data_IF_230747035191
#
_entry.id   IF_230747035191
#
_cell.length_a   1.000
_cell.length_b   1.000
_cell.length_c   1.000
_cell.angle_alpha   90.00
_cell.angle_beta   90.00
_cell.angle_gamma   90.00
#
_symmetry.space_group_name_H-M   'P 1'
#
loop_
_entity.id
_entity.type
_entity.pdbx_description
1 polymer ?
#
# COMPACT_ATOMS: atom_id res chain seq x y z
N UNK A 1 8.63 -5.28 2.35
CA UNK A 1 8.32 -3.80 2.13
C UNK A 1 9.15 -3.32 0.75
N UNK A 2 7.93 -2.99 0.14
CA UNK A 2 8.56 -2.51 -1.48
C UNK A 2 7.60 -1.06 -2.30
N UNK A 3 8.47 -0.34 -3.22
CA UNK A 3 7.84 0.35 -3.80
C UNK A 3 7.39 -0.01 -4.88
N UNK A 4 6.15 0.47 -5.11
CA UNK A 4 5.35 -0.08 -5.98
C UNK A 4 4.09 1.41 -6.87
N UNK A 5 3.73 1.16 -7.81
CA UNK A 5 3.22 2.36 -8.68
C UNK A 5 1.51 2.20 -9.10
N UNK A 6 0.69 2.78 -8.30
CA UNK A 6 -0.26 2.74 -8.70
C UNK A 6 -1.14 2.72 -10.20
N UNK A 7 -1.38 1.33 -10.34
CA UNK A 7 -1.92 1.44 -11.52
C UNK A 7 -3.22 1.19 -12.56
N UNK A 8 -4.31 1.81 -11.41
CA UNK A 8 -5.41 1.56 -10.79
C UNK A 8 -6.13 2.08 -9.48
N UNK A 9 -7.31 2.49 -9.39
CA UNK A 9 -8.25 2.62 -8.09
C UNK A 9 -9.02 1.59 -8.29
N UNK A 10 -9.56 0.78 -7.03
CA UNK A 10 -10.57 -0.54 -7.53
C UNK A 10 -11.57 -0.07 -6.29
N UNK A 11 -12.72 -0.81 -6.47
CA UNK A 11 -13.77 -0.64 -5.34
C UNK A 11 -13.39 -1.05 -3.83
N UNK A 12 -12.33 -1.82 -3.83
CA UNK A 12 -12.31 -2.21 -2.25
C UNK A 12 -10.32 -1.47 -2.76
N UNK A 13 -9.73 -1.01 -2.96
CA UNK A 13 -8.40 0.14 -2.62
C UNK A 13 -7.55 0.48 -4.16
N UNK A 14 -5.98 0.04 -4.09
CA UNK A 14 -5.36 0.39 -5.35
C UNK A 14 -4.82 -0.60 -5.56
N UNK A 15 -4.69 -1.04 -6.78
CA UNK A 15 -3.88 -1.94 -7.64
C UNK A 15 -2.44 -0.90 -8.30
N UNK A 16 -1.35 -2.10 -7.45
CA UNK A 16 -0.01 -1.84 -7.18
C UNK A 16 0.71 -2.43 -8.30
N UNK A 17 1.28 -2.16 -9.19
CA UNK A 17 2.93 -2.85 -9.46
C UNK A 17 4.03 -2.61 -9.01
N UNK A 18 3.98 -3.85 -8.47
CA UNK A 18 5.86 -3.26 -7.92
C UNK A 18 7.00 -4.07 -9.21
N UNK A 19 7.73 -2.98 -9.29
CA UNK A 19 8.73 -3.94 -10.50
C UNK A 19 10.27 -4.55 -10.09
N UNK A 20 10.11 -4.50 -8.72
CA UNK A 20 11.41 -4.99 -7.79
C UNK A 20 11.54 -6.73 -8.34
N UNK A 21 10.08 -6.80 -8.03
CA UNK A 21 9.77 -8.16 -8.01
C UNK A 21 8.75 -8.72 -9.34
N UNK A 22 8.20 -7.81 -10.54
CA UNK A 22 7.48 -8.06 -11.43
C UNK A 22 6.50 -8.66 -10.99
N UNK A 23 5.18 -8.10 -9.62
CA UNK A 23 4.42 -8.27 -9.52
C UNK A 23 3.13 -7.85 -9.06
N UNK A 24 1.97 -7.65 -9.57
CA UNK A 24 0.82 -6.86 -9.32
C UNK A 24 0.05 -7.26 -8.27
N UNK A 25 -0.39 -6.38 -7.61
CA UNK A 25 -1.79 -6.83 -6.90
C UNK A 25 -2.35 -5.61 -6.00
N UNK A 26 -3.71 -6.15 -5.28
CA UNK A 26 -4.38 -5.37 -5.15
C UNK A 26 -4.41 -4.81 -3.38
N UNK A 27 -3.74 -3.83 -2.92
CA UNK A 27 -3.64 -3.22 -1.72
C UNK A 27 -4.96 -2.35 -1.11
N UNK A 28 -5.75 -3.16 -0.47
CA UNK A 28 -7.16 -2.85 -0.10
C UNK A 28 -6.86 -2.00 1.24
N UNK A 29 -7.91 -0.92 1.14
CA UNK A 29 -7.90 0.28 1.44
C UNK A 29 -9.18 0.17 2.27
N UNK A 30 -9.22 0.66 3.71
CA UNK A 30 -10.37 0.56 4.39
C UNK A 30 -11.43 1.58 4.30
N UNK A 31 -12.73 1.35 3.76
CA UNK A 31 -13.53 2.42 3.51
C UNK A 31 -13.73 3.36 4.93
N UNK A 32 -13.68 2.84 6.53
CA UNK A 32 -13.42 3.71 7.46
C UNK A 32 -12.07 5.33 7.14
N UNK A 33 -11.32 4.61 6.06
CA UNK A 33 -9.72 5.43 6.47
C UNK A 33 -9.76 6.20 4.98
N UNK A 34 -10.17 5.51 3.80
CA UNK A 34 -10.37 6.19 2.87
C UNK A 34 -11.59 6.61 1.57
N UNK A 35 -11.77 7.41 1.13
CA UNK A 35 -12.44 7.90 0.02
C UNK A 35 -12.17 7.59 -1.11
N UNK A 36 -12.43 6.38 -1.83
CA UNK A 36 -12.10 5.87 -3.47
C UNK A 36 -13.35 7.01 -4.46
N UNK A 37 -12.53 7.56 -5.44
CA UNK A 37 -13.22 7.85 -6.11
C UNK A 37 -12.91 7.38 -7.26
N UNK A 38 -13.68 6.03 -8.08
CA UNK A 38 -13.41 5.48 -8.93
C UNK A 38 -12.91 6.13 -10.57
N UNK A 39 -14.34 7.04 -10.90
CA UNK A 39 -13.80 7.53 -12.45
C UNK A 39 -13.21 8.51 -12.45
N UNK A 40 -12.14 9.40 -10.97
CA UNK A 40 -11.49 10.10 -10.85
C UNK A 40 -10.16 8.97 -11.01
N UNK A 41 -9.96 8.06 -10.67
CA UNK A 41 -8.78 7.23 -10.42
C UNK A 41 -8.37 7.90 -9.42
N UNK A 42 -8.88 7.71 -8.17
CA UNK A 42 -8.07 9.01 -7.10
C UNK A 42 -8.81 8.27 -6.03
N UNK A 43 -7.27 8.31 -4.76
CA UNK A 43 -8.24 8.08 -3.80
C UNK A 43 -7.49 8.95 -2.52
N UNK A 44 -8.48 9.51 -1.68
CA UNK A 44 -7.73 10.36 -0.81
C UNK A 44 -8.31 9.65 1.02
N UNK A 45 -7.25 9.91 1.70
CA UNK A 45 -7.43 9.91 3.21
C UNK A 45 -8.66 10.48 4.15
N UNK A 46 -9.24 9.79 4.64
CA UNK A 46 -10.67 10.66 5.13
C UNK A 46 -9.77 11.73 6.51
N UNK A 47 -10.85 12.62 6.89
CA UNK A 47 -10.36 13.73 8.06
C UNK A 47 -10.43 12.75 9.13
N UNK A 48 -9.75 12.69 10.07
CA UNK A 48 -9.47 12.36 11.87
C UNK A 48 -8.55 11.50 11.40
N UNK A 49 -7.99 10.42 9.89
CA UNK A 49 -7.47 9.54 10.23
C UNK A 49 -6.10 9.26 10.27
N UNK A 50 -4.79 8.51 10.32
CA UNK A 50 -3.79 8.50 10.32
C UNK A 50 -3.44 8.89 9.02
N UNK A 51 -4.54 8.85 7.90
CA UNK A 51 -3.78 9.42 6.21
C UNK A 51 -4.56 10.17 6.03
N UNK A 52 -5.39 11.24 7.06
CA UNK A 52 -5.73 12.20 6.48
C UNK A 52 -4.52 13.52 5.91
N UNK A 53 -5.38 14.45 4.67
CA UNK A 53 -4.45 15.20 3.97
C UNK A 53 -3.81 14.29 2.90
N UNK A 54 -3.45 12.69 2.73
CA UNK A 54 -3.00 12.23 1.54
C UNK A 54 -4.20 12.06 0.37
N UNK A 55 -3.55 11.93 -0.91
CA UNK A 55 -3.49 12.48 -2.13
C UNK A 55 -3.12 11.13 -2.96
N UNK A 56 -3.88 10.32 -2.92
CA UNK A 56 -3.32 9.14 -4.11
C UNK A 56 -3.69 8.99 -5.66
N UNK A 57 -3.03 9.08 -7.25
CA UNK A 57 -3.32 9.00 -8.04
C UNK A 57 -2.86 7.99 -8.48
N UNK A 58 -3.22 8.03 -10.07
CA UNK A 58 -2.71 6.19 -10.84
C UNK A 58 -0.94 7.12 -11.23
N UNK A 59 -0.22 6.40 -11.25
CA UNK A 59 1.07 6.54 -11.53
C UNK A 59 1.76 7.11 -10.35
N UNK A 60 0.95 7.73 -9.36
CA UNK A 60 1.67 7.48 -7.79
C UNK A 60 2.60 6.47 -7.51
N UNK A 61 3.44 6.90 -6.98
CA UNK A 61 4.75 5.91 -6.18
C UNK A 61 3.78 5.88 -4.95
N UNK A 62 3.85 4.50 -4.03
CA UNK A 62 3.29 4.27 -3.08
C UNK A 62 4.39 2.95 -2.18
N UNK A 63 4.52 2.96 -0.76
CA UNK A 63 5.28 2.14 -0.25
C UNK A 63 3.78 0.82 0.37
N UNK A 64 4.59 -0.17 0.09
CA UNK A 64 3.23 -1.66 0.29
C UNK A 64 4.52 -2.56 0.83
N UNK A 65 3.77 -3.47 1.65
CA UNK A 65 4.38 -4.51 2.51
C UNK A 65 3.66 -5.95 1.57
N UNK A 66 4.45 -6.35 0.88
CA UNK A 66 3.78 -8.02 0.50
C UNK A 66 4.29 -9.02 1.32
N UNK A 67 3.11 -10.22 1.61
CA UNK A 67 3.44 -10.90 2.50
C UNK A 67 2.67 -12.17 1.54
N UNK A 68 2.95 -13.31 2.21
CA UNK A 68 2.54 -14.76 1.26
C UNK A 68 0.91 -14.89 2.46
N UNK A 69 0.11 -15.13 1.97
CA UNK A 69 -1.43 -15.71 2.04
C UNK A 69 -1.25 -16.76 2.63
N UNK A 70 -1.04 -17.54 3.68
CA UNK A 70 -0.51 -18.61 4.14
C UNK A 70 -1.72 -19.58 5.05
N UNK A 71 -3.02 -18.54 4.73
CA UNK A 71 -4.35 -19.30 5.81
C UNK A 71 -4.70 -20.33 4.30
N UNK A 72 -4.75 -19.65 3.11
CA UNK A 72 -5.54 -20.67 2.02
C UNK A 72 -4.10 -21.72 1.26
N UNK A 73 -3.78 -22.99 2.16
CA UNK A 73 -2.72 -23.75 1.42
C UNK A 73 -3.31 -24.17 -0.33
N UNK A 74 -4.57 -24.20 -0.23
CA UNK A 74 -4.96 -24.77 -1.96
C UNK A 74 -4.67 -23.51 -2.57
N UNK A 75 -4.96 -22.15 -1.90
CA UNK A 75 -4.79 -20.90 -2.73
C UNK A 75 -3.66 -20.00 -2.16
N UNK A 76 -2.70 -19.91 -2.74
CA UNK A 76 -1.60 -19.20 -2.25
C UNK A 76 -1.56 -18.05 -3.12
N UNK A 77 -1.79 -16.93 -2.07
CA UNK A 77 -2.18 -15.56 -3.04
C UNK A 77 -1.09 -14.81 -2.28
N UNK A 78 -0.98 -13.75 -2.63
CA UNK A 78 0.01 -12.16 -2.21
C UNK A 78 -0.78 -11.02 -1.67
N UNK A 79 -0.43 -11.02 -0.28
CA UNK A 79 -1.51 -10.40 0.66
C UNK A 79 -0.50 -8.75 0.29
N UNK A 80 -1.05 -7.26 -0.57
CA UNK A 80 -0.81 -6.36 -0.50
C UNK A 80 -1.05 -5.17 0.82
N UNK A 81 -0.34 -4.38 0.93
CA UNK A 81 -0.70 -3.31 2.20
C UNK A 81 -0.25 -2.43 1.97
N UNK A 82 -1.41 -1.71 2.11
CA UNK A 82 -0.41 0.19 1.96
C UNK A 82 0.26 0.40 3.78
N UNK A 83 1.59 1.02 3.15
CA UNK A 83 1.99 1.65 4.49
C UNK A 83 2.46 2.78 4.58
N UNK A 84 2.03 3.76 3.16
CA UNK A 84 2.33 4.67 3.07
C UNK A 84 2.89 5.14 1.74
N UNK A 85 3.06 6.93 1.12
CA UNK A 85 3.95 7.52 0.43
C UNK A 85 5.40 7.13 0.33
N UNK A 86 6.35 7.29 -0.40
CA UNK A 86 7.80 6.78 -0.11
C UNK A 86 8.13 8.68 -0.05
N UNK A 87 8.79 8.83 0.88
CA UNK A 87 9.44 9.75 1.51
C UNK A 87 10.67 9.73 0.91
N UNK A 88 10.62 10.72 0.29
CA UNK A 88 12.39 10.94 -0.38
C UNK A 88 13.37 11.79 0.80
N UNK A 89 14.22 11.04 1.15
CA UNK A 89 15.33 11.76 1.78
C UNK A 89 15.99 13.11 0.73
N UNK A 90 16.77 13.77 1.08
CA UNK A 90 17.34 14.45 -0.10
C UNK A 90 18.92 13.55 -0.29
N UNK A 91 19.21 12.46 0.33
CA UNK A 91 20.16 11.54 -0.33
C UNK A 91 20.02 10.49 -1.29
N UNK A 92 18.49 10.75 -1.70
CA UNK A 92 18.06 9.44 -2.54
C UNK A 92 17.57 8.41 -1.95
N UNK A 93 17.64 7.67 -0.75
CA UNK A 93 17.83 6.84 0.11
C UNK A 93 16.40 7.25 0.17
N UNK A 94 15.26 5.85 0.85
CA UNK A 94 13.98 5.89 1.19
C UNK A 94 14.03 5.93 2.84
N UNK A 95 13.58 7.18 3.42
CA UNK A 95 13.07 7.17 4.85
C UNK A 95 12.75 5.69 4.99
N UNK A 96 13.16 4.43 5.90
CA UNK A 96 12.92 3.88 7.02
C UNK A 96 11.17 3.82 7.25
N UNK A 97 10.20 3.11 6.77
CA UNK A 97 8.66 3.46 7.06
C UNK A 97 9.00 3.04 8.50
N UNK A 98 8.10 3.61 9.51
CA UNK A 98 8.16 3.22 10.74
C UNK A 98 7.63 1.98 10.68
N UNK A 99 8.36 0.56 11.04
CA UNK A 99 7.96 -1.19 11.07
C UNK A 99 6.99 -0.42 12.58
N UNK A 100 5.63 -0.87 12.51
CA UNK A 100 4.88 -1.30 13.45
C UNK A 100 5.55 -2.10 14.75
N UNK A 101 4.95 -1.63 15.57
CA UNK A 101 5.51 -2.17 16.70
C UNK A 101 5.64 -4.02 16.99
N UNK A 102 7.05 -4.93 16.99
CA UNK A 102 7.02 -5.37 17.52
C UNK A 102 6.49 -6.63 17.00
N UNK A 103 6.42 -7.89 16.54
CA UNK A 103 6.18 -9.21 16.59
C UNK A 103 7.48 -9.84 17.30
N UNK A 104 7.96 -9.59 18.07
CA UNK A 104 8.53 -10.53 18.56
C UNK A 104 8.58 -11.78 18.93
N UNK A 105 8.98 -12.78 18.14
CA UNK A 105 8.81 -14.42 18.97
C UNK A 105 9.67 -14.92 19.83
N UNK A 106 8.77 -15.61 20.62
CA UNK A 106 9.26 -15.48 22.06
C UNK A 106 9.88 -17.25 21.30
N UNK A 107 11.56 -16.69 21.43
CA UNK A 107 12.73 -18.26 21.38
C UNK A 107 12.23 -19.58 22.67
#
# INVERSE_FOLDING_TARGET
>A
VAEGVIMRVVPEGISVAIEEYGAEGTAKLSSQNWLLILDKQTAYGRPRTKFEGINMKVFDRVVVSIEADLQDLSHRSLRFTFLGMPTYRPDGKLAPVPTAPGNAAPE
#
